data_IF_651161182585
#
_entry.id   IF_651161182585
#
_cell.length_a   1.000
_cell.length_b   1.000
_cell.length_c   1.000
_cell.angle_alpha   90.00
_cell.angle_beta   90.00
_cell.angle_gamma   90.00
#
_symmetry.space_group_name_H-M   'P 1'
#
loop_
_entity.id
_entity.type
_entity.pdbx_description
1 polymer ?
#
# COMPACT_ATOMS: atom_id res chain seq x y z
N UNK A 1 -5.48 5.81 -18.66
CA UNK A 1 -4.03 5.70 -18.51
C UNK A 1 -3.15 5.99 -19.86
N UNK A 2 -3.12 5.25 -20.65
CA UNK A 2 -2.65 5.00 -21.97
C UNK A 2 -2.52 6.43 -22.47
N UNK A 3 -3.95 7.26 -22.98
CA UNK A 3 -3.51 8.63 -23.79
C UNK A 3 -3.11 9.56 -22.77
N UNK A 4 -3.39 9.85 -21.54
CA UNK A 4 -2.24 10.65 -20.31
C UNK A 4 -0.73 9.98 -21.32
N UNK A 5 -0.63 9.24 -20.59
CA UNK A 5 1.18 8.65 -20.67
C UNK A 5 1.50 8.85 -21.83
N UNK A 6 0.87 8.77 -22.44
CA UNK A 6 1.05 8.69 -24.11
C UNK A 6 1.27 10.39 -24.21
N UNK A 7 0.67 11.30 -24.19
CA UNK A 7 0.68 12.51 -23.99
C UNK A 7 1.81 13.18 -23.35
N UNK A 8 1.41 13.11 -22.27
CA UNK A 8 2.34 13.78 -21.04
C UNK A 8 3.97 12.69 -20.42
N UNK A 9 3.90 12.02 -20.74
CA UNK A 9 4.44 11.06 -20.15
C UNK A 9 3.67 10.10 -18.82
N UNK A 10 4.73 8.86 -18.80
CA UNK A 10 3.78 8.30 -17.08
C UNK A 10 3.73 9.05 -16.07
N UNK A 11 5.18 10.10 -16.10
CA UNK A 11 5.31 10.75 -14.70
C UNK A 11 3.92 11.80 -14.30
N UNK A 12 3.27 11.49 -15.38
CA UNK A 12 1.78 12.10 -14.63
C UNK A 12 0.40 11.78 -14.06
N UNK A 13 1.10 10.24 -14.22
CA UNK A 13 0.00 9.48 -14.09
C UNK A 13 0.43 8.42 -12.93
N UNK A 14 -0.85 8.97 -11.56
CA UNK A 14 -0.49 8.12 -10.38
C UNK A 14 -1.74 7.14 -10.57
N UNK A 15 -1.82 6.25 -10.12
CA UNK A 15 -2.96 5.40 -9.43
C UNK A 15 -3.20 4.95 -8.29
N UNK A 16 -4.20 5.19 -8.16
CA UNK A 16 -4.86 5.06 -6.73
C UNK A 16 -5.47 3.76 -6.61
N UNK A 17 -5.02 2.77 -5.87
CA UNK A 17 -5.27 1.85 -5.29
C UNK A 17 -6.47 1.20 -4.22
N UNK A 18 -7.05 0.79 -4.00
CA UNK A 18 -7.89 0.32 -2.50
C UNK A 18 -8.44 -0.51 -2.59
N UNK A 19 -6.97 -1.93 -2.28
CA UNK A 19 -7.09 -3.48 -1.72
C UNK A 19 -7.96 -3.21 -0.23
N UNK A 20 -8.43 -4.29 -0.41
CA UNK A 20 -8.72 -4.94 0.90
C UNK A 20 -8.33 -6.37 1.26
N UNK A 21 -7.96 -6.70 2.62
CA UNK A 21 -7.89 -8.16 2.66
C UNK A 21 -9.16 -9.19 2.43
N UNK A 22 -8.65 -10.48 1.95
CA UNK A 22 -9.48 -11.75 1.81
C UNK A 22 -8.25 -12.63 2.43
N UNK A 23 -9.36 -13.11 3.32
CA UNK A 23 -8.52 -13.93 4.38
C UNK A 23 -8.55 -15.95 3.72
N UNK A 24 -7.66 -16.60 3.97
CA UNK A 24 -8.22 -17.86 3.01
C UNK A 24 -6.81 -19.04 3.59
N UNK A 25 -7.62 -20.14 4.31
CA UNK A 25 -6.70 -21.11 5.13
C UNK A 25 -5.59 -21.60 4.11
N UNK A 26 -5.46 -21.46 2.98
CA UNK A 26 -4.20 -21.87 2.88
C UNK A 26 -4.25 -21.22 1.22
N UNK A 27 -3.06 -20.42 0.21
CA UNK A 27 -3.08 -20.16 -0.62
C UNK A 27 -3.95 -20.64 -2.07
N UNK A 28 -4.12 -22.52 -1.76
CA UNK A 28 -4.80 -23.02 -2.77
C UNK A 28 -6.11 -22.86 -2.71
N UNK A 29 -6.86 -22.53 -1.61
CA UNK A 29 -8.09 -21.72 -1.60
C UNK A 29 -8.80 -20.57 -2.01
N UNK A 30 -7.39 -19.90 -2.47
CA UNK A 30 -7.63 -18.69 -2.88
C UNK A 30 -7.92 -18.94 -4.79
N UNK A 31 -7.94 -19.88 -5.07
CA UNK A 31 -7.82 -19.98 -6.38
C UNK A 31 -7.14 -19.67 -7.43
N UNK A 32 -7.26 -18.17 -8.52
CA UNK A 32 -6.95 -17.64 -9.26
C UNK A 32 -5.74 -16.69 -8.95
N UNK A 33 -5.90 -16.85 -7.34
CA UNK A 33 -5.16 -15.27 -6.65
C UNK A 33 -3.70 -16.07 -5.53
N UNK A 34 -3.86 -17.87 -5.86
CA UNK A 34 -2.98 -18.23 -5.04
C UNK A 34 -1.57 -18.10 -5.02
N UNK A 35 -1.31 -17.16 -5.83
CA UNK A 35 0.36 -16.49 -6.44
C UNK A 35 0.35 -15.44 -5.60
N UNK A 36 -1.04 -14.38 -5.51
CA UNK A 36 -1.06 -13.30 -4.60
C UNK A 36 -1.01 -13.57 -3.02
N UNK A 37 -1.34 -14.94 -2.96
CA UNK A 37 -1.08 -14.86 -1.48
C UNK A 37 0.35 -14.39 -0.62
N UNK A 38 0.23 -14.10 0.84
CA UNK A 38 0.87 -13.45 1.37
C UNK A 38 0.57 -14.41 2.94
N UNK A 39 1.65 -14.66 3.76
CA UNK A 39 1.41 -15.06 5.36
C UNK A 39 1.08 -14.24 5.62
N UNK A 40 0.02 -13.60 6.61
CA UNK A 40 -0.34 -12.75 7.36
C UNK A 40 0.67 -11.73 8.58
N UNK A 41 1.19 -10.68 8.44
CA UNK A 41 2.48 -10.30 8.91
C UNK A 41 2.07 -9.93 10.21
N UNK A 42 3.26 -9.82 11.08
CA UNK A 42 2.98 -9.76 12.44
C UNK A 42 1.97 -11.30 13.40
N UNK A 43 1.90 -11.89 12.68
CA UNK A 43 0.56 -12.99 13.00
C UNK A 43 -0.89 -12.33 13.56
N UNK A 44 -0.87 -11.88 13.14
CA UNK A 44 -2.54 -11.18 12.61
C UNK A 44 -3.48 -12.75 11.84
N UNK A 45 -4.28 -12.58 12.41
CA UNK A 45 -5.00 -14.01 11.79
C UNK A 45 -6.68 -13.47 11.28
N UNK A 46 -7.20 -13.96 10.45
CA UNK A 46 -8.44 -13.59 10.23
C UNK A 46 -9.36 -14.30 11.03
N UNK A 47 -10.80 -13.94 11.08
CA UNK A 47 -11.62 -13.68 11.59
C UNK A 47 -11.98 -15.69 12.05
N UNK A 48 -11.46 -16.32 11.46
CA UNK A 48 -11.86 -18.15 11.67
C UNK A 48 -10.49 -18.32 11.80
N UNK A 49 -9.24 -17.75 11.97
CA UNK A 49 -8.01 -18.01 12.67
C UNK A 49 -6.98 -18.64 11.34
N UNK A 50 -7.38 -18.37 9.97
CA UNK A 50 -7.11 -17.92 8.96
C UNK A 50 -5.51 -17.20 8.86
N UNK A 51 -4.38 -17.72 7.80
CA UNK A 51 -2.82 -17.16 8.19
C UNK A 51 -2.58 -16.85 6.54
N UNK A 52 -3.21 -16.90 5.87
CA UNK A 52 -2.87 -16.40 4.34
C UNK A 52 -4.04 -15.29 4.67
N UNK A 53 -3.65 -14.27 3.50
CA UNK A 53 -4.61 -13.76 2.42
C UNK A 53 -4.31 -13.13 1.39
N UNK A 54 -5.13 -12.73 0.64
CA UNK A 54 -4.58 -12.03 -0.73
C UNK A 54 -5.70 -10.44 -0.81
N UNK A 55 -5.30 -9.91 -1.44
CA UNK A 55 -5.31 -8.14 -1.45
C UNK A 55 -6.58 -8.37 -2.63
N UNK A 56 -7.63 -7.82 -2.88
CA UNK A 56 -8.29 -7.67 -3.51
C UNK A 56 -8.71 -5.99 -3.95
N UNK A 57 -8.79 -6.18 -5.30
CA UNK A 57 -8.91 -4.89 -5.81
C UNK A 57 -10.65 -3.96 -5.67
N UNK A 58 -10.71 -3.02 -5.29
CA UNK A 58 -12.06 -2.42 -4.67
C UNK A 58 -12.03 -1.18 -5.53
N UNK A 59 -13.58 -0.81 -5.96
CA UNK A 59 -14.00 0.32 -6.93
C UNK A 59 -15.37 0.97 -6.10
N UNK A 60 -15.48 2.00 -6.54
CA UNK A 60 -16.94 2.89 -6.00
C UNK A 60 -16.52 3.35 -4.31
N UNK A 61 -15.46 3.71 -4.08
CA UNK A 61 -14.64 3.87 -3.07
C UNK A 61 -14.57 2.78 -2.28
N UNK A 62 -14.26 1.45 -2.34
CA UNK A 62 -13.84 0.40 -1.37
C UNK A 62 -15.65 -0.31 -1.03
N UNK A 63 -16.46 0.06 -1.86
CA UNK A 63 -17.71 -0.24 -1.89
C UNK A 63 -18.19 -1.89 -2.23
N UNK A 64 -17.21 -2.16 -4.12
CA UNK A 64 -17.80 -3.13 -4.76
C UNK A 64 -15.74 -3.67 -4.71
N UNK A 65 -16.14 -4.68 -4.60
CA UNK A 65 -14.65 -5.61 -5.09
C UNK A 65 -14.78 -6.53 -6.51
N UNK A 66 -13.73 -6.42 -6.63
CA UNK A 66 -13.65 -7.10 -7.95
C UNK A 66 -12.65 -8.41 -7.68
N UNK A 67 -12.55 -9.07 -8.92
CA UNK A 67 -12.04 -10.25 -9.12
C UNK A 67 -10.72 -10.03 -9.56
N UNK A 68 -9.99 -9.02 -9.13
CA UNK A 68 -8.67 -8.83 -9.24
C UNK A 68 -7.74 -8.28 -7.82
N UNK A 69 -6.82 -9.21 -8.33
CA UNK A 69 -5.87 -9.33 -7.00
C UNK A 69 -5.02 -7.74 -7.49
N UNK A 70 -4.17 -7.09 -6.09
CA UNK A 70 -3.84 -5.90 -6.33
C UNK A 70 -2.14 -6.27 -7.09
N UNK A 71 -1.45 -7.12 -7.88
CA UNK A 71 -0.26 -7.46 -8.14
C UNK A 71 -1.05 -7.83 -9.37
N UNK A 72 -2.11 -8.34 -10.31
CA UNK A 72 -2.48 -7.85 -11.19
C UNK A 72 -3.02 -6.71 -11.90
N UNK A 73 -3.49 -5.75 -10.94
CA UNK A 73 -3.85 -4.33 -11.22
C UNK A 73 -2.58 -3.59 -11.26
N UNK A 74 -1.55 -3.87 -10.19
CA UNK A 74 -0.31 -2.77 -10.16
C UNK A 74 0.44 -3.08 -11.59
N UNK A 75 0.56 -4.38 -11.83
CA UNK A 75 1.30 -5.00 -13.32
C UNK A 75 0.79 -4.35 -14.20
N UNK A 76 -0.82 -4.87 -14.75
CA UNK A 76 -1.61 -3.98 -15.56
C UNK A 76 -1.42 -2.73 -15.94
N UNK A 77 -1.42 -1.63 -14.54
CA UNK A 77 -1.51 -0.54 -15.01
C UNK A 77 -0.18 0.25 -15.24
N UNK A 78 1.03 -0.46 -14.75
CA UNK A 78 2.34 -0.07 -15.26
C UNK A 78 2.39 -0.17 -16.49
N UNK A 79 1.83 -1.22 -17.15
CA UNK A 79 2.35 -1.87 -18.38
C UNK A 79 1.58 -0.72 -19.40
N UNK A 80 0.42 -0.45 -18.99
CA UNK A 80 -1.03 0.85 -19.61
C UNK A 80 -0.26 2.28 -19.29
N UNK A 81 1.27 2.57 -18.75
CA UNK A 81 1.68 3.55 -18.52
C UNK A 81 1.93 4.80 -17.45
N UNK A 82 1.03 3.79 -15.87
CA UNK A 82 1.01 4.31 -14.88
C UNK A 82 2.51 4.88 -14.88
N UNK A 83 2.88 6.33 -13.92
CA UNK A 83 4.23 6.58 -13.30
C UNK A 83 4.45 6.30 -12.01
N UNK A 84 3.33 6.04 -11.35
CA UNK A 84 3.44 6.04 -9.79
C UNK A 84 2.08 5.06 -9.04
N UNK A 85 2.32 4.53 -7.95
CA UNK A 85 1.08 3.60 -7.29
C UNK A 85 1.02 4.27 -6.24
N UNK A 86 -0.45 5.09 -5.68
CA UNK A 86 -0.67 5.10 -4.37
C UNK A 86 -1.67 3.76 -4.00
N UNK A 87 -0.80 3.43 -2.77
CA UNK A 87 -1.36 1.95 -2.66
C UNK A 87 -2.08 2.80 -0.91
N UNK A 88 -2.96 2.43 -1.27
CA UNK A 88 -3.96 2.34 0.34
C UNK A 88 -3.99 1.00 0.86
N UNK A 89 -4.97 1.24 2.01
CA UNK A 89 -5.18 0.01 2.58
C UNK A 89 -6.83 0.24 3.33
N UNK A 90 -7.80 -0.76 2.59
CA UNK A 90 -9.31 -0.35 3.23
C UNK A 90 -8.77 -0.75 4.66
N UNK A 91 -8.03 -1.80 5.29
CA UNK A 91 -8.34 -2.64 6.58
C UNK A 91 -7.47 -1.81 7.73
N UNK A 92 -6.42 -1.00 6.67
CA UNK A 92 -5.65 -0.02 7.68
C UNK A 92 -5.88 1.51 8.18
N UNK A 93 -6.87 1.84 7.03
CA UNK A 93 -7.56 3.33 7.09
C UNK A 93 -8.31 3.31 8.17
N UNK A 94 -7.63 5.09 9.16
CA UNK A 94 -8.28 5.24 9.97
C UNK A 94 -7.88 4.61 11.40
N UNK A 95 -7.45 3.48 11.40
CA UNK A 95 -6.75 2.54 12.61
C UNK A 95 -5.36 2.84 12.98
N UNK A 96 -4.69 4.40 12.82
CA UNK A 96 -3.72 4.52 13.25
C UNK A 96 -2.73 3.58 13.86
N UNK A 97 -2.67 2.45 12.93
CA UNK A 97 -1.80 1.31 13.57
C UNK A 97 -0.89 1.14 12.87
N UNK A 98 -0.06 1.76 11.85
CA UNK A 98 0.72 1.73 11.30
C UNK A 98 0.98 1.54 9.59
N UNK A 99 1.76 1.47 8.28
CA UNK A 99 1.14 0.88 7.08
C UNK A 99 0.53 -0.74 7.12
N UNK A 100 0.38 -1.28 5.86
CA UNK A 100 -0.22 -2.92 5.82
C UNK A 100 1.63 -3.21 4.89
N UNK A 101 2.34 -3.34 5.44
CA UNK A 101 3.70 -3.48 5.32
C UNK A 101 4.31 -5.15 4.31
N UNK A 102 3.12 -6.03 4.46
CA UNK A 102 2.81 -7.02 3.84
C UNK A 102 2.50 -6.42 2.09
N UNK A 103 1.23 -5.97 2.13
CA UNK A 103 0.83 -4.88 1.21
C UNK A 103 1.70 -4.20 0.15
N UNK A 104 2.17 -3.43 0.75
CA UNK A 104 3.38 -2.76 0.31
C UNK A 104 4.69 -3.06 -0.04
N UNK A 105 4.93 -4.36 0.80
CA UNK A 105 6.08 -5.21 0.09
C UNK A 105 6.07 -5.87 -1.68
N UNK A 106 4.47 -6.56 -1.04
CA UNK A 106 4.05 -7.14 -2.42
C UNK A 106 3.64 -6.51 -3.87
N UNK A 107 3.51 -5.37 -3.17
CA UNK A 107 3.21 -4.47 -4.62
C UNK A 107 4.86 -3.82 -5.31
N UNK A 108 5.40 -3.44 -4.25
CA UNK A 108 7.02 -3.04 -4.39
C UNK A 108 7.77 -3.83 -5.34
N UNK A 109 7.56 -5.25 -4.37
CA UNK A 109 8.26 -6.82 -5.94
C UNK A 109 7.41 -6.68 -7.22
N UNK A 110 6.44 -6.52 -7.32
CA UNK A 110 5.62 -6.75 -8.66
C UNK A 110 5.84 -5.61 -9.88
N UNK A 111 6.01 -4.36 -9.02
CA UNK A 111 6.17 -3.13 -9.79
C UNK A 111 7.34 -2.19 -10.15
N UNK A 112 8.44 -1.99 -11.53
CA UNK A 112 9.18 -0.77 -11.24
C UNK A 112 9.34 0.80 -11.14
N UNK A 113 7.87 0.96 -11.19
CA UNK A 113 7.51 2.37 -10.73
C UNK A 113 7.53 2.50 -8.98
N UNK A 114 7.56 3.84 -8.74
CA UNK A 114 7.47 3.76 -7.33
C UNK A 114 6.11 3.37 -6.50
N UNK A 115 5.78 3.65 -5.43
CA UNK A 115 5.00 3.40 -4.82
C UNK A 115 4.81 4.18 -3.46
N UNK A 116 3.87 4.76 -3.05
CA UNK A 116 3.59 6.08 -2.10
C UNK A 116 2.39 4.76 -1.18
N UNK A 117 2.93 4.30 -0.43
CA UNK A 117 2.14 3.84 1.37
C UNK A 117 1.60 4.96 1.54
N UNK A 118 0.21 4.30 1.76
CA UNK A 118 -0.72 4.67 2.46
C UNK A 118 -1.56 4.37 2.80
N UNK A 119 -2.58 5.14 4.24
CA UNK A 119 -3.47 4.61 4.97
C UNK A 119 -3.05 3.90 5.78
N UNK A 120 -3.17 4.31 7.86
CA UNK A 120 -3.11 3.57 8.52
C UNK A 120 -1.64 4.42 9.47
N UNK A 121 -0.93 5.17 9.05
CA UNK A 121 -0.25 5.96 9.65
C UNK A 121 -0.30 6.72 11.09
N UNK A 122 -0.25 6.68 12.26
CA UNK A 122 -0.55 7.05 13.54
C UNK A 122 0.28 7.82 14.29
N UNK A 123 1.44 7.59 14.43
CA UNK A 123 2.75 8.27 14.68
C UNK A 123 4.12 8.17 13.83
N UNK A 124 5.21 9.18 14.52
CA UNK A 124 6.33 9.14 13.36
C UNK A 124 7.27 7.79 13.38
N UNK A 125 7.08 6.60 14.17
CA UNK A 125 7.41 5.58 13.97
C UNK A 125 7.00 4.77 12.83
N UNK A 126 5.57 4.75 12.75
CA UNK A 126 5.36 4.14 11.56
C UNK A 126 6.12 4.38 10.16
N UNK A 127 6.24 5.89 9.94
CA UNK A 127 6.88 6.07 8.45
C UNK A 127 8.75 5.64 9.10
N UNK A 128 9.24 5.32 9.83
CA UNK A 128 10.34 4.56 9.91
C UNK A 128 10.43 3.28 9.70
N UNK A 129 9.06 2.98 10.15
CA UNK A 129 9.08 1.30 9.97
C UNK A 129 8.68 1.06 8.95
N UNK A 130 7.82 1.99 8.11
CA UNK A 130 7.53 1.34 6.32
C UNK A 130 9.42 1.88 5.64
N UNK A 131 9.63 2.77 5.75
CA UNK A 131 10.99 2.91 4.83
C UNK A 131 11.94 1.83 5.51
N UNK A 132 12.14 1.48 6.76
CA UNK A 132 13.27 0.28 7.24
C UNK A 132 12.75 -0.88 6.71
N UNK A 133 11.50 -1.30 6.61
CA UNK A 133 10.87 -2.72 6.08
C UNK A 133 10.80 -3.21 4.56
N UNK A 134 10.51 -1.64 3.96
CA UNK A 134 10.03 -1.86 2.25
C UNK A 134 10.98 -1.04 1.96
N UNK A 135 10.99 -1.00 0.37
CA UNK A 135 11.92 -0.35 -0.75
C UNK A 135 10.40 0.59 -1.24
N UNK A 136 10.04 1.50 -0.58
CA UNK A 136 8.62 2.73 -1.08
C UNK A 136 9.82 3.65 -0.78
N UNK A 137 9.31 4.70 -2.80
CA UNK A 137 9.72 6.08 -2.66
C UNK A 137 8.94 7.23 -1.53
N UNK A 138 7.77 7.05 -1.24
CA UNK A 138 7.03 7.58 -0.26
C UNK A 138 5.83 6.88 0.84
N UNK A 139 5.87 8.07 1.65
CA UNK A 139 4.90 7.42 2.67
C UNK A 139 3.92 8.81 2.58
N UNK A 140 2.52 8.32 2.45
CA UNK A 140 1.24 9.48 2.86
C UNK A 140 0.48 9.45 3.87
N UNK A 141 0.17 10.46 4.70
CA UNK A 141 -0.80 10.55 5.94
C UNK A 141 -1.57 11.41 5.45
N UNK A 142 -2.71 11.53 6.27
CA UNK A 142 -3.87 12.44 5.75
C UNK A 142 -4.65 12.72 7.50
N UNK A 143 -4.98 11.87 8.22
CA UNK A 143 -6.01 12.21 9.31
C UNK A 143 -4.64 12.86 10.53
N UNK A 144 -3.84 12.21 10.79
CA UNK A 144 -2.62 12.68 11.97
C UNK A 144 -2.33 14.22 11.71
N UNK A 145 -1.92 14.51 10.22
CA UNK A 145 -1.75 15.53 10.07
C UNK A 145 -2.73 16.93 10.29
N UNK A 146 -3.66 16.68 9.63
CA UNK A 146 -4.98 17.37 9.81
C UNK A 146 -5.77 17.40 11.01
N UNK A 147 -5.56 16.74 12.26
CA UNK A 147 -5.65 16.71 13.94
C UNK A 147 -4.83 17.15 14.43
N UNK A 148 -3.61 17.50 13.92
CA UNK A 148 -2.33 18.39 14.29
C UNK A 148 -1.94 17.13 15.18
N UNK A 149 -1.71 15.92 15.43
CA UNK A 149 -1.59 15.09 16.47
C UNK A 149 -0.04 14.65 15.90
N UNK A 150 0.63 14.55 15.09
CA UNK A 150 1.75 14.69 14.23
C UNK A 150 2.16 15.81 13.44
N UNK A 151 2.97 16.36 13.27
CA UNK A 151 3.19 17.78 12.54
C UNK A 151 4.40 17.07 10.93
N UNK A 152 4.69 17.41 9.83
CA UNK A 152 5.49 16.69 8.65
C UNK A 152 6.93 16.96 9.54
N UNK A 153 6.99 18.08 10.39
CA UNK A 153 8.47 18.39 10.86
C UNK A 153 8.70 17.41 11.72
N UNK A 154 8.18 17.23 12.52
CA UNK A 154 7.99 15.84 13.38
C UNK A 154 8.65 14.86 12.93
N UNK A 155 7.72 14.47 11.79
CA UNK A 155 8.25 13.13 10.85
C UNK A 155 9.90 13.36 10.44
N UNK A 156 9.98 14.25 9.68
CA UNK A 156 11.26 14.61 9.28
C UNK A 156 12.65 14.43 10.32
N UNK A 157 11.97 15.15 11.96
CA UNK A 157 13.03 15.34 12.40
C UNK A 157 13.05 13.65 13.11
N UNK A 158 12.04 12.87 13.35
CA UNK A 158 12.29 11.22 13.58
C UNK A 158 12.85 10.64 12.37
N UNK A 159 12.72 10.54 10.80
CA UNK A 159 13.54 10.49 10.21
C UNK A 159 14.89 10.72 9.93
N UNK A 160 15.04 11.46 10.38
CA UNK A 160 17.00 12.11 10.41
C UNK A 160 17.27 11.81 11.93
N UNK A 161 16.73 11.60 12.61
CA UNK A 161 17.26 10.73 14.19
C UNK A 161 17.58 9.08 13.71
N UNK A 162 16.57 8.43 12.85
CA UNK A 162 17.04 6.86 12.33
C UNK A 162 18.05 7.04 11.16
N UNK A 163 18.45 8.17 10.46
CA UNK A 163 19.36 7.98 9.25
C UNK A 163 19.16 7.93 8.14
N UNK A 164 17.26 8.18 8.21
CA UNK A 164 16.68 8.39 6.69
C UNK A 164 16.80 9.61 6.11
N UNK A 165 17.00 9.69 5.08
CA UNK A 165 17.31 10.71 3.99
C UNK A 165 15.72 11.19 3.88
N UNK A 166 15.68 12.93 3.76
CA UNK A 166 14.55 13.32 3.59
C UNK A 166 14.87 14.84 3.14
N UNK A 167 13.89 15.59 2.29
CA UNK A 167 14.45 17.22 1.91
C UNK A 167 13.63 17.60 3.31
N UNK A 168 14.63 18.81 3.52
CA UNK A 168 14.74 19.74 4.28
C UNK A 168 13.66 20.48 4.31
#
# INVERSE_FOLDING_TARGET
IEQISHVYGRQAVVISVDPRRVWVDAPAAAGAHKDACVESPQGALGPAGERFCWYECTVKGGREGSDLDVVQLARGCEALGAGEMLLNSIDADGQNRGFDIALVSQVKRAVTVPVIASSGAGCVEHFSSVFAETDVEAALAAGIFHRKEVSVADVKLHLKAKGIAYRP
#
